data_IF_630865944160
#
_entry.id   IF_630865944160
#
_cell.length_a   1.000
_cell.length_b   1.000
_cell.length_c   1.000
_cell.angle_alpha   90.00
_cell.angle_beta   90.00
_cell.angle_gamma   90.00
#
_symmetry.space_group_name_H-M   'P 1'
#
loop_
_entity.id
_entity.type
_entity.pdbx_description
1 polymer ?
#
# COMPACT_ATOMS: atom_id res chain seq x y z
N UNK A 1 -15.52 -22.11 -6.94
CA UNK A 1 -15.04 -20.43 -6.63
C UNK A 1 -15.63 -19.57 -7.74
N UNK A 2 -15.24 -19.69 -8.96
CA UNK A 2 -15.33 -19.00 -9.83
C UNK A 2 -17.32 -18.98 -10.33
N UNK A 3 -18.04 -19.71 -9.93
CA UNK A 3 -19.33 -19.63 -9.98
C UNK A 3 -20.24 -18.88 -8.97
N UNK A 4 -19.11 -18.95 -7.62
CA UNK A 4 -19.68 -18.14 -6.94
C UNK A 4 -19.96 -16.03 -6.88
N UNK A 5 -18.19 -16.28 -7.37
CA UNK A 5 -17.95 -15.04 -7.76
C UNK A 5 -18.90 -14.34 -9.15
N UNK A 6 -19.32 -14.67 -9.69
CA UNK A 6 -20.05 -14.68 -11.25
C UNK A 6 -21.07 -14.68 -10.58
N UNK A 7 -21.91 -14.99 -9.87
CA UNK A 7 -23.39 -15.11 -9.07
C UNK A 7 -22.95 -13.77 -8.43
N UNK A 8 -22.35 -13.52 -7.35
CA UNK A 8 -22.28 -12.68 -7.04
C UNK A 8 -21.78 -11.13 -7.43
N UNK A 9 -21.42 -11.31 -8.65
CA UNK A 9 -21.36 -9.95 -9.84
C UNK A 9 -22.47 -9.93 -10.41
N UNK A 10 -23.36 -10.84 -10.62
CA UNK A 10 -24.55 -10.41 -10.96
C UNK A 10 -25.59 -10.07 -9.78
N UNK A 11 -25.09 -9.79 -8.59
CA UNK A 11 -26.46 -9.40 -7.68
C UNK A 11 -26.88 -10.51 -6.80
N UNK A 12 -26.71 -11.87 -7.18
CA UNK A 12 -27.45 -13.02 -6.65
C UNK A 12 -26.47 -12.84 -5.00
N UNK A 13 -27.45 -13.44 -4.13
CA UNK A 13 -26.94 -13.34 -2.57
C UNK A 13 -26.61 -14.60 -2.59
N UNK A 14 -24.99 -14.67 -1.93
CA UNK A 14 -23.94 -15.95 -2.09
C UNK A 14 -23.54 -16.09 -0.34
N UNK A 15 -24.34 -15.12 0.52
CA UNK A 15 -23.89 -15.24 2.07
C UNK A 15 -24.66 -16.38 2.59
N UNK A 16 -24.89 -17.17 2.23
CA UNK A 16 -25.53 -18.55 2.66
C UNK A 16 -23.86 -19.77 2.76
N UNK A 17 -23.52 -19.20 1.61
CA UNK A 17 -21.75 -19.99 1.37
C UNK A 17 -21.02 -19.78 2.35
N UNK A 18 -20.95 -18.28 3.20
CA UNK A 18 -19.96 -17.84 4.02
C UNK A 18 -18.79 -18.85 4.65
N UNK A 19 -19.06 -20.07 5.68
CA UNK A 19 -18.83 -21.08 6.34
C UNK A 19 -17.98 -21.71 5.20
N UNK A 20 -18.35 -22.09 3.74
CA UNK A 20 -17.83 -22.80 2.95
C UNK A 20 -16.27 -22.25 2.34
N UNK A 21 -16.90 -20.99 1.98
CA UNK A 21 -15.66 -19.73 1.73
C UNK A 21 -14.60 -19.87 2.56
N UNK A 22 -14.66 -19.45 3.81
CA UNK A 22 -13.59 -19.52 5.10
C UNK A 22 -13.01 -20.83 4.58
N UNK A 23 -13.70 -22.19 4.99
CA UNK A 23 -13.18 -23.67 4.79
C UNK A 23 -12.03 -23.43 3.73
N UNK A 24 -12.43 -22.89 2.08
CA UNK A 24 -11.97 -22.86 1.09
C UNK A 24 -10.46 -22.15 1.16
N UNK A 25 -10.39 -20.67 1.64
CA UNK A 25 -9.22 -20.73 2.28
C UNK A 25 -8.14 -20.77 2.53
N UNK A 26 -8.09 -22.34 3.13
CA UNK A 26 -6.98 -23.13 3.40
C UNK A 26 -6.22 -23.78 2.03
N UNK A 27 -7.06 -23.51 1.21
CA UNK A 27 -6.35 -23.85 -0.68
C UNK A 27 -4.80 -23.46 -0.39
N UNK A 28 -3.99 -24.02 -1.04
CA UNK A 28 -2.60 -23.32 -1.21
C UNK A 28 -2.91 -22.28 -3.21
N UNK A 29 -3.77 -22.80 -3.87
CA UNK A 29 -3.82 -22.29 -5.17
C UNK A 29 -3.76 -20.69 -5.01
N UNK A 30 -3.38 -19.77 -5.21
CA UNK A 30 -3.41 -18.51 -5.02
C UNK A 30 -4.47 -17.55 -5.58
N UNK A 31 -4.89 -18.53 -6.76
CA UNK A 31 -6.12 -17.69 -7.78
C UNK A 31 -7.18 -18.29 -6.78
N UNK A 32 -7.62 -19.05 -6.36
CA UNK A 32 -8.75 -20.01 -5.68
C UNK A 32 -8.77 -18.93 -4.08
N UNK A 33 -7.54 -18.51 -3.45
CA UNK A 33 -7.11 -17.74 -2.37
C UNK A 33 -7.50 -16.18 -2.44
N UNK A 34 -7.06 -15.73 -3.59
CA UNK A 34 -8.04 -14.02 -4.25
C UNK A 34 -9.40 -14.33 -3.81
N UNK A 35 -10.07 -15.18 -4.53
CA UNK A 35 -11.90 -15.60 -5.38
C UNK A 35 -12.16 -15.69 -3.59
N UNK A 36 -11.40 -16.56 -2.92
CA UNK A 36 -12.12 -16.27 -1.21
C UNK A 36 -12.56 -15.32 -0.76
N UNK A 37 -11.07 -14.76 -0.86
CA UNK A 37 -10.46 -13.29 0.03
C UNK A 37 -11.54 -12.04 -0.43
N UNK A 38 -11.85 -12.04 -1.98
CA UNK A 38 -12.77 -11.22 -3.00
C UNK A 38 -14.17 -11.43 -1.84
N UNK A 39 -14.45 -12.38 -1.83
CA UNK A 39 -15.94 -12.82 -1.48
C UNK A 39 -16.12 -12.63 -0.30
N UNK A 40 -14.92 -13.00 0.42
CA UNK A 40 -15.16 -13.17 2.47
C UNK A 40 -15.19 -11.04 2.80
N UNK A 41 -14.27 -10.27 1.77
CA UNK A 41 -14.13 -8.82 1.66
C UNK A 41 -15.63 -8.34 1.59
N UNK A 42 -16.57 -8.76 0.92
CA UNK A 42 -17.86 -8.29 0.71
C UNK A 42 -19.02 -8.72 1.20
N UNK A 43 -18.92 -10.43 1.94
CA UNK A 43 -19.75 -9.98 2.60
C UNK A 43 -19.81 -9.96 4.47
N UNK A 44 -18.19 -9.92 4.67
CA UNK A 44 -17.93 -9.93 6.17
C UNK A 44 -18.73 -9.09 6.80
N UNK A 45 -19.47 -8.02 6.26
CA UNK A 45 -20.50 -6.80 7.12
C UNK A 45 -21.47 -7.40 7.20
N UNK A 46 -22.22 -8.94 6.53
CA UNK A 46 -23.25 -9.47 6.72
C UNK A 46 -22.67 -10.91 8.01
N UNK A 47 -21.69 -10.82 8.09
CA UNK A 47 -21.85 -11.81 9.41
C UNK A 47 -20.42 -11.40 9.99
N UNK A 48 -21.38 -10.51 10.98
CA UNK A 48 -20.03 -10.38 12.45
C UNK A 48 -19.83 -11.39 12.82
N UNK A 49 -20.35 -12.21 13.69
CA UNK A 49 -20.14 -13.58 13.96
C UNK A 49 -19.26 -14.20 13.82
N UNK A 50 -19.31 -14.65 12.57
CA UNK A 50 -17.85 -15.46 11.12
C UNK A 50 -16.93 -14.32 11.40
N UNK A 51 -17.04 -12.97 11.23
CA UNK A 51 -15.94 -12.36 11.22
C UNK A 51 -14.71 -12.00 11.62
N UNK A 52 -14.90 -12.73 12.82
CA UNK A 52 -13.60 -12.96 13.64
C UNK A 52 -12.93 -14.56 12.58
N UNK A 53 -13.67 -15.16 12.95
CA UNK A 53 -12.93 -16.52 11.99
C UNK A 53 -12.10 -15.70 10.71
N UNK A 54 -12.93 -14.86 10.20
CA UNK A 54 -11.76 -14.19 8.94
C UNK A 54 -10.87 -13.67 9.32
N UNK A 55 -10.86 -13.23 10.37
CA UNK A 55 -9.96 -11.53 10.98
C UNK A 55 -8.42 -13.06 11.32
N UNK A 56 -8.91 -14.47 12.06
CA UNK A 56 -7.89 -15.13 12.38
C UNK A 56 -7.47 -15.67 11.53
N UNK A 57 -8.11 -16.14 10.27
CA UNK A 57 -7.65 -16.67 9.07
C UNK A 57 -6.35 -15.74 8.39
N UNK A 58 -7.24 -14.79 8.30
CA UNK A 58 -6.22 -13.44 7.32
C UNK A 58 -4.48 -12.84 8.12
N UNK A 59 -4.70 -12.93 9.59
CA UNK A 59 -3.78 -13.02 10.57
C UNK A 59 -2.80 -14.25 10.47
N UNK A 60 -3.24 -15.33 10.14
CA UNK A 60 -2.65 -16.75 10.55
C UNK A 60 -1.81 -16.61 9.15
N UNK A 61 -2.47 -16.54 7.43
CA UNK A 61 -2.20 -16.50 6.34
C UNK A 61 -0.78 -15.20 6.21
N UNK A 62 -0.85 -14.19 6.79
CA UNK A 62 0.08 -13.30 7.45
C UNK A 62 1.23 -13.39 7.40
N UNK A 63 1.27 -14.70 8.38
CA UNK A 63 2.43 -15.01 9.11
C UNK A 63 3.15 -16.18 7.62
N UNK A 64 2.58 -16.32 6.48
CA UNK A 64 2.77 -17.56 5.60
C UNK A 64 4.66 -17.14 4.93
N UNK A 65 4.93 -18.32 4.59
CA UNK A 65 6.02 -18.35 4.20
C UNK A 65 6.26 -17.51 2.78
N UNK A 66 4.89 -18.18 2.06
CA UNK A 66 5.16 -17.00 0.79
C UNK A 66 4.43 -15.59 0.77
N UNK A 67 5.18 -14.80 0.42
CA UNK A 67 4.90 -13.23 0.31
C UNK A 67 3.56 -13.21 -0.50
N UNK A 68 3.49 -13.58 -1.17
CA UNK A 68 2.20 -13.07 -2.29
C UNK A 68 1.03 -13.82 -1.51
N UNK A 69 0.69 -14.82 -0.22
CA UNK A 69 0.09 -14.87 0.28
C UNK A 69 0.10 -13.68 1.67
N UNK A 70 0.92 -13.33 2.22
CA UNK A 70 1.22 -12.57 3.66
C UNK A 70 0.33 -11.38 2.63
N UNK A 71 1.00 -10.74 1.37
CA UNK A 71 0.28 -9.65 1.07
C UNK A 71 -1.02 -9.59 0.42
N UNK A 72 -1.66 -10.49 0.35
CA UNK A 72 -2.60 -10.74 -0.27
C UNK A 72 -3.58 -10.70 1.31
N UNK A 73 -3.25 -11.67 1.92
CA UNK A 73 -3.88 -11.34 3.60
C UNK A 73 -4.07 -10.04 4.16
N UNK A 74 -2.84 -9.53 4.24
CA UNK A 74 -2.75 -8.08 4.91
C UNK A 74 -3.73 -7.28 3.71
N UNK A 75 -4.08 -7.12 2.25
CA UNK A 75 -4.75 -6.37 1.60
C UNK A 75 -6.09 -6.88 2.06
N UNK A 76 -6.38 -7.84 2.09
CA UNK A 76 -8.03 -8.48 2.34
C UNK A 76 -8.18 -8.05 3.86
N UNK A 77 -7.31 -7.90 5.27
CA UNK A 77 -7.51 -7.51 6.49
C UNK A 77 -8.21 -5.84 5.96
N UNK A 78 -6.98 -5.55 5.46
CA UNK A 78 -7.39 -3.62 4.93
C UNK A 78 -9.03 -3.40 4.58
N UNK A 79 -9.16 -4.09 3.70
CA UNK A 79 -10.29 -4.35 3.50
C UNK A 79 -11.97 -4.39 3.43
N UNK A 80 -11.37 -5.61 4.86
CA UNK A 80 -12.62 -5.90 5.62
C UNK A 80 -13.52 -4.86 6.50
N UNK A 81 -14.63 -5.10 6.02
CA UNK A 81 -15.73 -3.71 6.76
C UNK A 81 -16.46 -4.43 8.24
N UNK A 82 -15.65 -4.21 9.20
CA UNK A 82 -16.11 -5.10 10.22
C UNK A 82 -15.66 -4.00 11.79
N UNK A 83 -16.80 -4.24 12.44
CA UNK A 83 -16.78 -3.08 13.62
C UNK A 83 -15.08 -3.73 14.44
N UNK A 84 -14.71 -2.80 14.99
CA UNK A 84 -13.46 -2.75 15.44
C UNK A 84 -11.96 -3.52 14.74
N UNK A 85 -12.25 -2.99 13.58
CA UNK A 85 -11.00 -3.79 12.78
C UNK A 85 -9.97 -3.41 13.02
N UNK A 86 -9.99 -1.67 13.09
CA UNK A 86 -8.63 -1.35 13.67
C UNK A 86 -7.77 -1.95 15.05
N UNK A 87 -8.54 -2.92 15.17
CA UNK A 87 -7.45 -3.74 16.81
C UNK A 87 -6.65 -4.74 16.34
N UNK A 88 -7.21 -5.01 14.90
CA UNK A 88 -6.51 -6.19 14.33
C UNK A 88 -5.59 -6.15 13.10
N UNK A 89 -5.72 -4.50 12.74
CA UNK A 89 -5.42 -4.34 11.55
C UNK A 89 -3.98 -3.96 12.47
N UNK A 90 -3.28 -2.74 13.31
CA UNK A 90 -2.29 -2.02 13.26
C UNK A 90 -1.47 -2.97 13.04
N UNK A 91 -0.87 -3.89 14.35
CA UNK A 91 -0.05 -4.37 14.39
C UNK A 91 0.55 -5.42 12.95
N UNK A 92 -0.39 -6.20 12.13
CA UNK A 92 -0.17 -6.10 10.82
C UNK A 92 0.46 -5.39 9.81
N UNK A 93 -0.21 -4.15 9.89
CA UNK A 93 0.49 -3.55 8.95
C UNK A 93 1.79 -2.78 9.36
N UNK A 94 2.25 -2.39 10.84
CA UNK A 94 3.86 -2.29 11.19
C UNK A 94 4.34 -3.28 10.87
N UNK A 95 4.26 -4.61 11.25
CA UNK A 95 5.05 -5.69 10.63
C UNK A 95 5.18 -5.85 9.36
N UNK A 96 4.46 -5.66 8.61
CA UNK A 96 4.35 -5.67 7.08
C UNK A 96 5.36 -4.27 6.65
N UNK A 97 5.25 -3.10 7.08
CA UNK A 97 6.46 -1.76 6.53
C UNK A 97 7.63 -2.55 6.64
N UNK A 98 7.90 -3.79 7.32
CA UNK A 98 9.38 -4.42 7.73
C UNK A 98 9.69 -5.75 6.87
N UNK A 99 8.32 -5.97 6.29
CA UNK A 99 8.42 -7.46 5.88
C UNK A 99 9.58 -7.70 4.79
N UNK A 100 10.59 -8.76 4.64
CA UNK A 100 11.45 -8.72 4.11
C UNK A 100 10.89 -8.40 2.26
N UNK A 101 9.92 -8.92 1.82
CA UNK A 101 9.33 -9.08 0.63
C UNK A 101 8.63 -7.45 0.10
N UNK A 102 9.48 -6.48 -0.63
CA UNK A 102 8.93 -5.48 -1.31
C UNK A 102 7.12 -5.31 -1.86
N UNK A 103 6.63 -6.95 -2.01
CA UNK A 103 5.04 -6.79 -2.26
C UNK A 103 4.58 -6.33 -0.88
N UNK A 104 4.78 -7.16 0.20
CA UNK A 104 4.16 -6.81 1.73
C UNK A 104 4.32 -5.49 1.86
N UNK A 105 5.43 -4.66 1.80
CA UNK A 105 6.12 -3.45 2.41
C UNK A 105 5.16 -2.45 1.28
N UNK A 106 4.70 -2.77 0.15
CA UNK A 106 4.17 -1.68 -0.36
C UNK A 106 2.79 -2.19 -0.16
N UNK A 107 2.05 -3.08 0.10
CA UNK A 107 0.80 -3.25 0.39
C UNK A 107 0.56 -2.67 1.83
N UNK A 108 1.50 -2.68 2.91
CA UNK A 108 1.40 -2.25 4.21
C UNK A 108 1.33 -0.62 3.83
N UNK A 109 2.60 -0.13 3.38
CA UNK A 109 1.76 1.23 3.02
C UNK A 109 1.07 1.68 2.79
N UNK A 110 0.06 1.09 1.57
CA UNK A 110 -1.22 1.34 1.37
C UNK A 110 -2.43 1.01 2.33
N UNK A 111 -1.89 0.38 3.12
CA UNK A 111 -3.16 -0.65 4.49
C UNK A 111 -2.72 0.94 5.56
N UNK A 112 -2.01 1.69 5.48
CA UNK A 112 -1.40 2.37 6.38
C UNK A 112 -2.56 3.84 6.37
N UNK A 113 -2.85 4.57 4.79
CA UNK A 113 -3.72 5.02 4.05
C UNK A 113 -5.39 5.00 4.65
N UNK A 114 -5.29 3.13 4.45
CA UNK A 114 -6.38 2.98 4.72
C UNK A 114 -7.36 3.08 6.02
N UNK A 115 -6.17 2.73 7.08
CA UNK A 115 -6.22 3.04 8.53
C UNK A 115 -6.81 4.57 8.99
N UNK A 116 -5.90 5.70 8.00
CA UNK A 116 -6.22 7.10 8.34
C UNK A 116 -7.49 7.51 7.90
N UNK A 117 -8.23 6.84 6.44
CA UNK A 117 -9.57 6.80 6.21
C UNK A 117 -10.49 6.52 7.33
N UNK A 118 -10.73 5.21 8.03
CA UNK A 118 -10.60 4.44 9.11
C UNK A 118 -10.94 5.16 10.20
N UNK A 119 -9.77 5.75 10.75
CA UNK A 119 -10.02 6.61 12.17
C UNK A 119 -8.99 7.22 11.93
N UNK A 120 -8.98 9.22 11.86
CA UNK A 120 -7.77 9.90 11.78
C UNK A 120 -7.10 10.15 13.25
N UNK A 121 -7.63 9.52 14.37
CA UNK A 121 -7.11 9.45 15.87
C UNK A 121 -6.55 8.46 15.90
N UNK A 122 -6.07 7.40 15.01
CA UNK A 122 -5.37 6.49 15.15
C UNK A 122 -3.99 6.73 14.43
N UNK A 123 -3.65 7.39 13.62
CA UNK A 123 -2.74 7.97 13.05
C UNK A 123 -1.88 9.36 13.48
N UNK A 124 -1.96 9.44 15.38
CA UNK A 124 -1.37 10.79 15.13
C UNK A 124 0.31 10.33 15.84
N UNK A 125 0.28 8.51 15.44
CA UNK A 125 1.92 8.13 15.98
C UNK A 125 2.53 8.24 14.66
N UNK A 126 3.34 9.59 15.14
CA UNK A 126 4.64 9.94 14.87
C UNK A 126 5.27 8.38 14.01
N UNK A 127 5.90 7.49 15.06
CA UNK A 127 5.84 6.21 14.36
C UNK A 127 5.99 5.82 12.93
N UNK A 128 4.84 5.61 12.84
CA UNK A 128 4.22 4.92 11.44
C UNK A 128 4.57 6.27 10.35
N UNK A 129 4.12 7.31 10.79
CA UNK A 129 5.20 8.21 9.91
C UNK A 129 6.77 8.49 9.59
N UNK A 130 7.40 7.98 10.65
CA UNK A 130 8.68 7.69 10.49
C UNK A 130 9.02 6.51 9.64
N UNK A 131 8.02 5.76 10.15
CA UNK A 131 8.54 3.67 9.46
C UNK A 131 8.15 4.17 7.93
N UNK A 132 7.50 5.54 7.96
CA UNK A 132 7.30 5.29 6.04
C UNK A 132 7.95 6.32 5.61
N UNK A 133 8.45 7.06 6.23
CA UNK A 133 9.78 8.13 5.83
C UNK A 133 10.73 6.79 5.51
N UNK A 134 11.34 6.21 6.71
CA UNK A 134 12.24 5.49 6.22
C UNK A 134 12.35 4.47 5.10
N UNK A 135 11.05 4.20 4.52
CA UNK A 135 10.81 3.46 3.18
C UNK A 135 11.28 4.42 2.33
N UNK A 136 11.44 6.04 2.13
CA UNK A 136 12.30 6.58 0.67
C UNK A 136 13.92 5.73 0.78
N UNK A 137 14.05 5.63 1.65
CA UNK A 137 15.38 4.52 1.31
C UNK A 137 15.04 2.88 0.78
N UNK A 138 14.21 2.78 0.29
CA UNK A 138 13.94 1.09 0.27
C UNK A 138 14.32 1.05 -1.31
N UNK A 139 14.85 -0.28 -1.45
CA UNK A 139 15.55 -1.07 -3.00
C UNK A 139 14.50 -1.23 -4.05
N UNK A 140 13.21 -1.37 -3.64
CA UNK A 140 12.03 -1.75 -4.67
C UNK A 140 11.59 0.25 -4.75
N UNK A 141 11.54 0.27 -5.96
CA UNK A 141 11.31 1.58 -6.59
C UNK A 141 9.20 2.19 -6.05
N UNK A 142 8.89 0.76 -6.32
CA UNK A 142 7.21 0.98 -5.74
C UNK A 142 7.00 1.06 -4.50
N UNK A 143 7.47 0.39 -4.07
CA UNK A 143 8.11 1.00 -2.17
C UNK A 143 7.84 2.34 -1.80
N UNK A 144 9.28 2.96 -2.63
CA UNK A 144 9.21 3.85 -2.41
C UNK A 144 8.62 5.35 -3.09
N UNK A 145 7.72 5.10 -4.25
CA UNK A 145 7.04 5.75 -4.64
C UNK A 145 5.68 5.38 -3.70
N UNK A 146 5.27 4.68 -3.31
CA UNK A 146 4.00 4.14 -2.30
C UNK A 146 4.51 5.26 -1.12
N UNK A 147 5.61 5.31 -0.60
CA UNK A 147 6.27 6.46 0.26
C UNK A 147 5.99 7.78 0.32
N UNK A 148 6.12 8.40 -1.00
CA UNK A 148 6.05 9.45 -0.95
C UNK A 148 4.92 9.80 -1.36
N UNK A 149 3.88 8.85 -2.09
CA UNK A 149 2.33 9.39 -2.04
C UNK A 149 1.66 9.48 -0.61
N UNK A 150 2.32 8.19 0.39
CA UNK A 150 1.60 8.38 1.45
C UNK A 150 2.05 9.52 2.57
N UNK A 151 3.18 9.78 2.25
CA UNK A 151 3.41 10.95 3.06
C UNK A 151 2.45 12.26 2.83
N UNK A 152 2.68 12.56 1.49
CA UNK A 152 1.97 13.75 0.60
C UNK A 152 0.53 13.28 1.72
N UNK A 153 -0.04 11.95 1.28
CA UNK A 153 -1.53 12.05 1.81
C UNK A 153 -1.40 11.85 3.49
N UNK A 154 -0.73 12.02 4.09
CA UNK A 154 -0.71 11.57 5.65
C UNK A 154 -0.65 12.81 6.14
N UNK A 155 0.54 13.68 5.40
CA UNK A 155 1.00 15.23 5.77
C UNK A 155 0.89 16.34 5.45
N UNK A 156 0.15 16.09 4.34
CA UNK A 156 -0.02 17.31 3.50
C UNK A 156 1.11 18.29 3.02
N UNK A 157 1.10 19.45 3.74
CA UNK A 157 2.36 20.39 3.27
C UNK A 157 3.03 20.35 4.44
N UNK A 158 3.15 19.31 5.28
CA UNK A 158 4.10 19.01 6.46
C UNK A 158 5.24 17.50 5.57
N UNK A 159 4.39 16.52 5.04
CA UNK A 159 4.90 15.60 3.93
C UNK A 159 5.60 16.49 3.11
N UNK A 160 5.25 16.86 2.28
CA UNK A 160 6.10 17.88 1.54
C UNK A 160 7.16 18.47 2.00
N UNK A 161 7.25 18.84 2.89
CA UNK A 161 8.48 19.72 3.59
C UNK A 161 9.33 19.02 4.12
N UNK A 162 9.36 17.78 4.57
CA UNK A 162 9.82 16.62 4.87
C UNK A 162 10.49 15.95 3.79
N UNK A 163 9.68 15.87 2.06
CA UNK A 163 10.15 15.47 1.30
C UNK A 163 11.26 16.40 0.69
N UNK A 164 10.85 17.79 0.40
CA UNK A 164 11.62 18.80 -0.19
C UNK A 164 13.06 19.45 0.83
N UNK A 165 12.18 19.48 2.42
CA UNK A 165 13.89 19.69 3.10
C UNK A 165 14.65 18.83 3.03
N UNK A 166 14.84 17.79 2.36
CA UNK A 166 16.11 17.00 2.70
C UNK A 166 16.59 16.54 1.11
N UNK A 167 17.63 16.90 0.55
CA UNK A 167 18.34 17.35 -0.72
C UNK A 167 18.24 15.81 -1.40
N UNK A 168 19.42 14.79 -0.15
CA UNK A 168 19.44 13.75 -0.74
C UNK A 168 18.22 12.41 -0.60
N UNK A 169 16.97 13.15 -0.46
CA UNK A 169 16.03 11.97 -0.77
C UNK A 169 15.64 12.76 -2.26
N UNK A 170 15.67 13.67 -2.41
CA UNK A 170 15.14 14.36 -4.13
C UNK A 170 16.26 14.04 -5.22
N UNK A 171 17.60 13.88 -4.30
CA UNK A 171 18.47 13.50 -5.46
C UNK A 171 18.65 12.03 -5.69
N UNK A 172 18.27 11.16 -4.81
CA UNK A 172 17.82 9.95 -4.48
C UNK A 172 16.62 9.32 -6.07
N UNK A 173 15.54 10.22 -5.35
CA UNK A 173 14.14 9.80 -6.36
C UNK A 173 14.98 10.24 -7.85
N UNK A 174 15.82 11.69 -8.26
CA UNK A 174 16.26 12.20 -9.24
C UNK A 174 16.85 10.81 -10.09
N UNK A 175 18.09 10.61 -9.36
CA UNK A 175 18.88 9.55 -9.75
C UNK A 175 17.98 7.80 -10.14
N UNK A 176 17.23 7.80 -9.32
CA UNK A 176 16.42 6.62 -9.87
C UNK A 176 14.93 6.17 -10.64
N UNK A 177 14.64 8.33 -11.28
CA UNK A 177 13.57 8.01 -11.68
C UNK A 177 13.52 7.26 -12.75
N UNK A 178 14.54 6.31 -13.63
CA UNK A 178 14.09 5.31 -14.51
C UNK A 178 13.44 3.89 -14.40
N UNK A 179 13.86 4.12 -12.88
CA UNK A 179 13.22 2.56 -12.08
C UNK A 179 11.51 3.17 -12.01
N UNK A 180 10.69 3.87 -11.76
CA UNK A 180 9.69 4.30 -11.27
C UNK A 180 8.70 4.39 -13.22
N UNK A 181 7.37 3.90 -12.15
CA UNK A 181 6.36 3.75 -13.59
C UNK A 181 5.90 5.14 -14.23
N UNK A 182 5.17 5.36 -14.53
CA UNK A 182 4.74 6.75 -15.42
C UNK A 182 4.07 7.05 -14.48
N UNK A 183 2.84 6.81 -13.46
CA UNK A 183 2.46 7.25 -12.61
C UNK A 183 3.42 8.07 -11.32
N UNK A 184 4.23 7.36 -11.06
CA UNK A 184 5.03 7.78 -9.61
C UNK A 184 6.30 8.43 -10.61
N UNK A 185 6.58 8.39 -11.61
CA UNK A 185 7.37 9.72 -11.99
C UNK A 185 6.35 11.15 -12.04
N UNK A 186 5.59 11.11 -12.77
CA UNK A 186 4.75 12.36 -12.51
C UNK A 186 4.45 12.75 -10.82
N UNK A 187 4.14 12.07 -10.24
CA UNK A 187 4.30 12.51 -8.66
C UNK A 187 5.58 13.01 -8.21
N UNK A 188 6.54 12.26 -8.79
CA UNK A 188 7.79 12.59 -7.77
C UNK A 188 8.13 13.96 -8.66
N UNK A 189 8.01 13.83 -9.84
CA UNK A 189 7.90 15.51 -10.57
C UNK A 189 7.52 16.90 -9.82
N UNK A 190 6.22 15.96 -9.96
CA UNK A 190 5.38 17.27 -9.02
C UNK A 190 6.10 17.55 -7.91
N UNK A 191 6.55 16.39 -6.49
CA UNK A 191 7.22 17.02 -5.28
C UNK A 191 8.37 18.02 -5.89
N UNK A 192 8.84 17.29 -6.89
CA UNK A 192 10.28 17.88 -7.36
C UNK A 192 10.07 19.79 -7.55
N UNK A 193 9.21 19.80 -8.36
CA UNK A 193 8.68 20.81 -9.13
C UNK A 193 8.18 22.27 -7.66
N UNK A 194 8.34 21.85 -6.37
CA UNK A 194 8.26 22.87 -5.13
C UNK A 194 8.94 22.61 -4.66
N UNK A 195 10.67 22.17 -4.89
CA UNK A 195 11.71 22.03 -4.21
C UNK A 195 12.43 23.34 -4.87
N UNK A 196 12.59 24.53 -3.92
CA UNK A 196 13.06 25.49 -4.09
C UNK A 196 15.40 25.30 -3.77
N UNK A 197 15.99 25.36 -4.70
CA UNK A 197 17.13 25.28 -5.06
C UNK A 197 18.03 26.26 -4.27
N UNK A 198 19.08 26.05 -3.17
CA UNK A 198 19.51 27.02 -2.76
C UNK A 198 20.86 27.53 -3.38
N UNK A 199 21.37 27.20 -4.34
CA UNK A 199 22.12 27.48 -5.05
C UNK A 199 22.32 27.52 -6.36
N UNK A 200 23.32 28.05 -7.64
CA UNK A 200 22.77 28.24 -8.69
C UNK A 200 23.45 26.72 -8.96
N UNK A 201 24.31 26.09 -8.50
CA UNK A 201 24.98 24.78 -8.75
C UNK A 201 23.98 23.96 -8.07
N UNK A 202 23.17 23.91 -7.44
CA UNK A 202 22.10 23.07 -6.98
C UNK A 202 20.96 23.15 -8.50
N UNK A 203 20.98 23.67 -8.56
CA UNK A 203 19.74 24.14 -9.52
C UNK A 203 19.94 23.28 -11.18
N UNK A 204 21.45 23.52 -11.43
CA UNK A 204 22.07 23.00 -12.49
C UNK A 204 22.04 21.63 -12.28
N UNK A 205 22.39 20.80 -11.19
CA UNK A 205 22.81 19.54 -10.89
C UNK A 205 21.21 18.72 -10.67
N UNK A 206 20.45 19.15 -10.27
CA UNK A 206 19.05 18.90 -10.51
C UNK A 206 18.22 19.27 -12.43
N UNK A 207 18.63 20.22 -13.50
CA UNK A 207 18.05 20.46 -14.79
C UNK A 207 18.97 19.55 -15.29
N UNK A 208 20.16 19.18 -14.94
CA UNK A 208 21.18 18.19 -15.64
C UNK A 208 20.67 16.31 -15.39
N UNK A 209 19.87 16.16 -14.46
CA UNK A 209 19.20 15.00 -14.24
C UNK A 209 17.54 14.76 -14.99
N UNK A 210 17.19 16.16 -14.91
CA UNK A 210 16.18 16.45 -15.22
C UNK A 210 15.94 16.47 -17.23
N UNK A 211 17.37 17.07 -17.76
CA UNK A 211 17.58 17.01 -19.44
C UNK A 211 17.92 15.79 -20.09
N UNK A 212 18.19 14.32 -18.54
CA UNK A 212 18.01 13.19 -19.44
C UNK A 212 16.75 13.01 -19.37
N UNK A 213 15.89 13.49 -18.95
CA UNK A 213 14.71 13.15 -19.15
C UNK A 213 14.04 13.51 -20.34
N UNK A 214 14.23 15.09 -20.79
CA UNK A 214 13.82 15.84 -21.65
C UNK A 214 14.31 15.26 -23.28
N UNK A 215 15.20 14.75 -23.56
CA UNK A 215 15.61 14.02 -24.66
C UNK A 215 14.61 12.89 -24.71
N UNK A 216 13.99 11.89 -23.97
CA UNK A 216 12.85 11.03 -24.05
C UNK A 216 11.73 11.72 -24.90
N UNK A 217 11.42 10.86 -26.16
CA UNK A 217 9.81 11.09 -26.78
C UNK A 217 9.34 10.73 -26.04
N UNK A 218 8.58 11.06 -25.07
CA UNK A 218 7.09 11.37 -24.64
C UNK A 218 5.80 12.05 -25.40
N UNK A 219 6.33 11.64 -26.77
CA UNK A 219 5.49 12.31 -28.09
C UNK A 219 4.62 11.04 -28.36
N UNK A 220 3.46 10.56 -28.08
CA UNK A 220 2.51 9.86 -28.56
C UNK A 220 1.10 9.66 -28.07
#
# INVERSE_FOLDING_TARGET
MERVVGYMTLGIDMSPLFSEMIMATATKDLVQKKMCYLYLSNYASMQSEMALLVINTLQKDFHDEDPMVRGLALRCLCSLRVNNILEYLVDPVVKGLNDPSPYVRKTAIMCVLRIRDLSEDIIPDRQLVHQIYNRLSDRDPQVVANAVHALLELQGRSGLSLLIGNKSIIIRLLQRIKEFNEWSQCLILDVISEFKPNSDDERFEIMNFLDERLSHGNSS
#
